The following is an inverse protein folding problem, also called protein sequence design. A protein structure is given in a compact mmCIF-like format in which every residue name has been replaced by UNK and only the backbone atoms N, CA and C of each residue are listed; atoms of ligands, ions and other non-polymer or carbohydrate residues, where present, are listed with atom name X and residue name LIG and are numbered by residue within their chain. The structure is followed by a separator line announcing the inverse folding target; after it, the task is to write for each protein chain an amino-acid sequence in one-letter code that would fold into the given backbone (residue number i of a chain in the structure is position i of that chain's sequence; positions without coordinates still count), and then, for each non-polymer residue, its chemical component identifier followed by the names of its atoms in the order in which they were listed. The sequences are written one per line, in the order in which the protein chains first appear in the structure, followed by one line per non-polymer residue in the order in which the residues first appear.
data_IF_868876237854
#
_entry.id   IF_868876237854
#
_cell.length_a   1.000
_cell.length_b   1.000
_cell.length_c   1.000
_cell.angle_alpha   90.00
_cell.angle_beta   90.00
_cell.angle_gamma   90.00
#
_symmetry.space_group_name_H-M   'P 1'
#
loop_
_entity.id
_entity.type
_entity.pdbx_description
1 polymer ?
#
# COMPACT_ATOMS: atom_id res chain seq x y z
N UNK A 1 -11.28 -9.94 -29.57
CA UNK A 1 -10.33 -9.65 -29.36
C UNK A 1 -9.17 -8.68 -29.04
N UNK A 2 -10.45 -7.50 -28.44
CA UNK A 2 -9.68 -6.50 -27.94
C UNK A 2 -10.37 -6.23 -27.02
N UNK A 3 -10.47 -7.03 -25.49
CA UNK A 3 -10.98 -6.84 -24.30
C UNK A 3 -9.93 -7.78 -23.71
N UNK A 4 -8.92 -7.93 -23.93
CA UNK A 4 -8.20 -8.87 -23.13
C UNK A 4 -7.10 -8.32 -21.71
N UNK A 5 -6.56 -7.11 -22.63
CA UNK A 5 -5.55 -6.62 -22.09
C UNK A 5 -5.42 -6.12 -20.20
N UNK A 6 -7.06 -5.70 -19.69
CA UNK A 6 -6.95 -5.36 -18.71
C UNK A 6 -7.46 -6.94 -17.73
N UNK A 7 -8.42 -7.41 -18.18
CA UNK A 7 -8.81 -8.91 -18.12
C UNK A 7 -7.72 -9.70 -17.44
N UNK A 8 -6.73 -9.83 -17.94
CA UNK A 8 -4.97 -10.79 -18.25
C UNK A 8 -4.28 -10.00 -16.86
N UNK A 9 -4.44 -8.94 -16.79
CA UNK A 9 -3.62 -8.64 -15.30
C UNK A 9 -4.11 -9.23 -14.51
N UNK A 10 -5.27 -9.40 -14.73
CA UNK A 10 -6.11 -9.96 -12.78
C UNK A 10 -6.46 -11.68 -13.22
N UNK A 11 -6.80 -12.09 -14.39
CA UNK A 11 -6.55 -13.49 -14.36
C UNK A 11 -4.85 -14.25 -13.84
N UNK A 12 -3.42 -13.79 -14.02
CA UNK A 12 -2.77 -14.46 -13.39
C UNK A 12 -2.28 -14.33 -11.94
N UNK A 13 -3.36 -12.98 -10.85
CA UNK A 13 -3.15 -12.77 -9.98
C UNK A 13 -3.97 -13.70 -9.15
N UNK A 14 -5.09 -14.22 -9.67
CA UNK A 14 -6.17 -14.72 -9.04
C UNK A 14 -6.08 -16.28 -8.91
N UNK A 15 -5.32 -17.04 -8.34
CA UNK A 15 -5.63 -18.17 -7.71
C UNK A 15 -6.73 -18.64 -7.22
N UNK A 16 -7.83 -18.70 -8.04
CA UNK A 16 -8.80 -19.16 -7.25
C UNK A 16 -8.83 -21.21 -7.90
N UNK A 17 -9.53 -21.72 -7.11
CA UNK A 17 -9.64 -23.41 -7.28
C UNK A 17 -11.43 -23.45 -7.85
N UNK A 18 -12.14 -23.30 -8.74
CA UNK A 18 -13.00 -23.82 -9.03
C UNK A 18 -13.96 -24.79 -7.71
N UNK A 19 -14.68 -24.09 -7.12
CA UNK A 19 -15.82 -24.72 -6.00
C UNK A 19 -17.28 -25.32 -6.78
N UNK A 20 -17.26 -26.22 -7.25
CA UNK A 20 -18.79 -26.94 -7.98
C UNK A 20 -20.08 -26.38 -7.22
N UNK A 21 -20.28 -25.41 -7.43
CA UNK A 21 -21.53 -25.27 -7.34
C UNK A 21 -22.85 -24.94 -8.68
N UNK A 22 -23.19 -26.25 -8.58
CA UNK A 22 -24.15 -26.51 -10.04
C UNK A 22 -26.02 -26.09 -9.19
N UNK A 23 -25.84 -24.72 -10.41
CA UNK A 23 -27.34 -24.34 -10.22
C UNK A 23 -27.85 -24.07 -11.64
N UNK A 24 -28.53 -25.14 -12.06
CA UNK A 24 -28.79 -24.59 -13.45
C UNK A 24 -30.04 -23.79 -13.98
N UNK A 25 -30.11 -22.54 -14.27
CA UNK A 25 -30.94 -21.56 -14.16
C UNK A 25 -31.62 -21.32 -15.71
N UNK A 26 -32.35 -22.19 -16.35
CA UNK A 26 -33.06 -21.94 -17.57
C UNK A 26 -34.15 -20.40 -17.40
N UNK A 27 -33.79 -19.71 -18.63
CA UNK A 27 -34.03 -18.02 -18.87
C UNK A 27 -34.74 -19.07 -20.34
N UNK A 28 -35.92 -19.04 -20.19
CA UNK A 28 -36.68 -18.66 -21.40
C UNK A 28 -36.85 -17.38 -21.75
N UNK A 29 -36.89 -17.15 -22.91
CA UNK A 29 -37.61 -16.03 -23.35
C UNK A 29 -38.88 -15.93 -24.34
N UNK A 30 -39.76 -15.70 -23.99
CA UNK A 30 -41.06 -15.69 -25.05
C UNK A 30 -40.95 -14.52 -26.36
N UNK A 31 -40.93 -14.97 -27.30
CA UNK A 31 -41.30 -13.92 -28.26
C UNK A 31 -42.08 -14.67 -29.21
N UNK A 32 -43.45 -14.24 -29.62
CA UNK A 32 -44.29 -14.16 -30.28
C UNK A 32 -43.87 -14.51 -32.39
N UNK A 33 -44.61 -15.48 -32.66
CA UNK A 33 -44.26 -16.49 -33.92
C UNK A 33 -43.70 -17.39 -34.53
N UNK A 34 -44.38 -18.19 -34.73
CA UNK A 34 -44.09 -19.69 -35.47
C UNK A 34 -42.59 -20.32 -35.46
N UNK A 35 -43.00 -21.56 -35.64
CA UNK A 35 -42.16 -22.97 -35.67
C UNK A 35 -40.56 -22.28 -34.88
N UNK A 36 -40.90 -23.80 -33.67
CA UNK A 36 -39.64 -23.72 -32.56
C UNK A 36 -38.75 -25.20 -33.63
N UNK A 37 -37.86 -25.43 -33.70
CA UNK A 37 -36.81 -26.33 -33.47
C UNK A 37 -35.38 -26.66 -32.96
N UNK A 38 -35.22 -27.03 -31.86
CA UNK A 38 -34.74 -27.03 -31.23
C UNK A 38 -33.35 -27.61 -31.65
N UNK A 39 -32.47 -27.53 -32.42
CA UNK A 39 -31.06 -27.97 -32.29
C UNK A 39 -30.18 -28.22 -31.43
N UNK A 40 -29.47 -29.47 -30.77
CA UNK A 40 -28.42 -29.51 -29.79
C UNK A 40 -27.20 -29.59 -30.27
N UNK A 41 -26.42 -28.94 -29.22
CA UNK A 41 -24.61 -28.89 -29.95
C UNK A 41 -23.86 -30.03 -29.58
N UNK A 42 -23.24 -30.42 -30.46
CA UNK A 42 -22.41 -31.70 -30.76
C UNK A 42 -21.46 -31.89 -29.55
N UNK A 43 -21.03 -33.47 -28.86
CA UNK A 43 -20.75 -34.00 -28.14
C UNK A 43 -19.07 -33.64 -28.09
N UNK A 44 -18.53 -33.53 -27.11
CA UNK A 44 -17.21 -33.54 -27.20
C UNK A 44 -16.67 -34.73 -26.88
N UNK A 45 -15.83 -34.37 -27.72
CA UNK A 45 -14.23 -35.55 -27.78
C UNK A 45 -13.62 -35.40 -26.59
N UNK A 46 -13.42 -36.65 -25.92
CA UNK A 46 -12.49 -37.15 -24.90
C UNK A 46 -10.66 -36.82 -25.46
N UNK A 47 -10.29 -36.32 -24.62
CA UNK A 47 -8.62 -36.46 -24.80
C UNK A 47 -8.33 -37.10 -23.20
N UNK A 48 -7.35 -37.83 -23.58
CA UNK A 48 -7.16 -38.84 -22.86
C UNK A 48 -5.24 -38.52 -22.62
N UNK A 49 -4.96 -38.53 -21.15
CA UNK A 49 -3.43 -38.67 -20.65
C UNK A 49 -2.27 -36.66 -20.75
N UNK A 50 -1.78 -36.64 -19.52
CA UNK A 50 -0.99 -37.29 -19.24
C UNK A 50 -1.25 -36.33 -17.60
N UNK A 51 -0.18 -37.65 -17.21
CA UNK A 51 -0.47 -37.37 -15.55
C UNK A 51 1.00 -36.88 -14.98
N UNK A 52 1.04 -35.36 -14.51
CA UNK A 52 2.08 -35.04 -13.79
C UNK A 52 2.47 -35.99 -12.52
N UNK A 53 3.01 -36.47 -11.59
CA UNK A 53 3.85 -36.94 -10.91
C UNK A 53 4.24 -35.98 -10.25
N UNK A 54 3.72 -36.00 -9.00
CA UNK A 54 4.26 -35.37 -7.63
C UNK A 54 5.61 -36.65 -7.11
N UNK A 55 6.36 -35.96 -6.38
CA UNK A 55 7.08 -36.78 -5.62
C UNK A 55 7.00 -36.98 -4.04
N UNK A 56 6.43 -38.19 -4.10
CA UNK A 56 6.17 -38.21 -2.46
C UNK A 56 7.19 -37.99 -1.58
N UNK A 57 7.11 -36.90 -0.55
CA UNK A 57 7.91 -36.94 0.71
C UNK A 57 7.61 -38.64 1.59
N UNK A 58 8.64 -39.38 1.18
CA UNK A 58 8.66 -40.45 2.43
C UNK A 58 9.38 -39.54 3.57
N UNK A 59 8.20 -39.94 4.74
CA UNK A 59 8.38 -39.52 6.32
C UNK A 59 9.14 -40.69 6.93
N UNK A 60 10.48 -40.26 7.04
CA UNK A 60 10.98 -40.76 8.30
C UNK A 60 11.08 -40.89 9.70
N UNK A 61 10.40 -41.58 10.37
CA UNK A 61 10.00 -41.71 12.04
C UNK A 61 11.19 -42.32 12.88
N UNK A 62 11.69 -41.74 13.27
CA UNK A 62 13.26 -42.56 14.05
C UNK A 62 12.68 -41.53 15.85
N UNK A 63 12.31 -41.84 16.28
CA UNK A 63 12.67 -41.96 17.77
C UNK A 63 13.22 -40.90 18.95
N UNK A 64 12.59 -40.74 19.57
CA UNK A 64 12.91 -40.15 20.66
C UNK A 64 12.55 -40.67 21.92
N UNK A 65 12.90 -40.70 22.76
CA UNK A 65 12.53 -41.15 24.40
C UNK A 65 11.83 -40.47 25.39
N UNK A 66 11.62 -41.30 26.28
CA UNK A 66 9.98 -41.32 26.87
C UNK A 66 10.47 -40.24 28.00
N UNK A 67 9.47 -39.49 28.48
CA UNK A 67 9.17 -38.58 29.72
C UNK A 67 9.62 -39.47 31.13
N UNK A 68 9.39 -39.19 32.36
CA UNK A 68 8.71 -39.40 33.45
C UNK A 68 8.12 -38.36 34.09
N UNK A 69 6.53 -38.38 34.34
CA UNK A 69 5.96 -37.93 35.32
C UNK A 69 5.66 -36.93 36.27
N UNK A 70 4.85 -36.67 37.17
CA UNK A 70 4.51 -35.34 37.37
C UNK A 70 4.88 -35.11 39.11
N UNK A 71 4.93 -33.65 39.36
CA UNK A 71 5.33 -33.35 40.98
C UNK A 71 3.86 -32.20 41.29
N UNK A 72 2.85 -32.54 41.72
CA UNK A 72 2.18 -32.13 42.39
C UNK A 72 1.82 -30.50 42.50
N UNK A 73 0.45 -30.51 43.29
CA UNK A 73 -0.69 -29.06 43.25
C UNK A 73 0.01 -28.84 44.99
N UNK A 74 -0.05 -27.00 44.71
CA UNK A 74 0.04 -26.64 46.09
C UNK A 74 -1.02 -25.22 45.82
N UNK A 75 -2.21 -25.17 46.51
CA UNK A 75 -3.48 -23.95 46.69
C UNK A 75 -2.64 -22.86 47.62
N UNK A 76 -3.36 -21.58 47.97
CA UNK A 76 -3.51 -20.94 48.75
C UNK A 76 -1.99 -19.82 49.01
N UNK A 77 -3.02 -18.32 48.95
CA UNK A 77 -4.02 -17.97 49.24
C UNK A 77 -3.88 -16.32 49.85
N UNK A 78 -4.81 -16.04 49.58
CA UNK A 78 -5.23 -14.04 49.76
C UNK A 78 -4.54 -14.24 51.29
N UNK A 79 -4.06 -12.68 51.02
CA UNK A 79 -4.00 -11.79 52.19
C UNK A 79 -3.73 -10.41 52.33
N UNK A 80 -5.03 -9.62 52.03
CA UNK A 80 -4.54 -8.18 52.46
C UNK A 80 -4.57 -7.56 53.77
N UNK A 81 -4.20 -7.19 54.41
CA UNK A 81 -4.18 -6.38 55.91
C UNK A 81 -3.73 -4.82 55.53
N UNK A 82 -4.78 -4.10 56.40
CA UNK A 82 -4.43 -2.78 56.21
C UNK A 82 -4.48 -2.92 58.23
N UNK A 83 -3.78 -2.15 58.36
CA UNK A 83 -3.68 -1.66 60.29
C UNK A 83 -2.47 -0.26 60.42
N UNK A 84 -2.85 0.81 60.87
CA UNK A 84 -2.52 1.64 61.27
C UNK A 84 -1.98 1.03 62.99
N UNK A 85 -0.78 1.77 63.16
CA UNK A 85 -0.48 1.59 64.89
C UNK A 85 -0.06 3.10 65.24
N UNK A 86 -0.70 3.97 66.29
CA UNK A 86 -0.05 4.93 66.75
C UNK A 86 1.33 5.33 67.43
N UNK A 87 1.55 6.91 67.60
CA UNK A 87 2.03 7.68 68.50
C UNK A 87 3.13 7.34 69.30
N UNK A 88 4.40 7.70 69.30
CA UNK A 88 4.69 8.84 70.56
C UNK A 88 5.89 9.90 70.15
N UNK A 89 5.84 10.93 71.16
CA UNK A 89 6.85 11.62 71.31
C UNK A 89 8.30 11.94 70.81
N UNK A 90 9.12 12.64 71.53
CA UNK A 90 10.11 13.14 71.40
C UNK A 90 10.80 14.53 70.74
N UNK A 91 10.86 15.47 71.76
CA UNK A 91 11.59 16.50 71.36
C UNK A 91 12.95 16.59 71.27
N UNK A 92 13.19 16.91 70.17
CA UNK A 92 14.73 16.23 69.40
C UNK A 92 15.36 17.58 68.38
N UNK A 93 15.99 18.96 68.87
CA UNK A 93 16.83 20.15 68.72
C UNK A 93 16.84 19.77 66.71
N UNK A 94 16.57 19.89 65.77
CA UNK A 94 17.32 19.93 64.40
C UNK A 94 18.08 21.93 63.86
N UNK A 95 18.88 21.42 63.76
CA UNK A 95 19.65 22.35 63.21
C UNK A 95 19.37 22.92 62.00
N UNK A 96 19.18 24.08 61.74
CA UNK A 96 18.89 25.25 60.56
C UNK A 96 19.76 25.26 59.28
N UNK A 97 20.28 23.59 58.48
CA UNK A 97 21.06 23.51 57.82
C UNK A 97 20.39 23.91 56.32
N UNK A 98 20.48 25.71 56.40
CA UNK A 98 20.30 26.14 54.98
C UNK A 98 21.00 25.63 53.52
N UNK A 99 20.31 24.66 53.38
CA UNK A 99 21.33 23.86 52.25
C UNK A 99 20.88 24.91 50.76
N UNK A 100 21.42 26.20 50.47
CA UNK A 100 20.53 26.92 49.00
C UNK A 100 21.15 25.69 48.46
N UNK A 101 19.86 25.04 47.67
CA UNK A 101 19.73 24.39 46.40
C UNK A 101 19.85 25.57 45.33
N UNK A 102 20.97 25.62 44.60
CA UNK A 102 20.98 26.32 43.42
C UNK A 102 20.68 25.37 42.55
N UNK A 103 19.67 25.63 41.96
CA UNK A 103 18.71 25.21 41.13
C UNK A 103 19.56 25.27 39.76
N UNK A 104 20.21 24.25 39.35
CA UNK A 104 20.61 23.82 38.12
C UNK A 104 19.62 23.66 37.08
N UNK A 105 19.39 24.73 36.47
CA UNK A 105 18.27 24.24 35.90
C UNK A 105 18.96 23.65 34.31
N UNK A 106 19.11 22.34 34.03
CA UNK A 106 19.76 22.47 32.82
C UNK A 106 18.91 22.93 31.85
N UNK A 107 18.90 23.21 30.83
CA UNK A 107 18.25 23.61 29.69
C UNK A 107 18.30 22.16 29.29
N UNK A 108 16.64 22.14 29.55
CA UNK A 108 15.92 21.11 28.31
C UNK A 108 15.94 21.97 27.10
N UNK A 109 16.78 21.40 26.44
CA UNK A 109 16.88 21.41 24.69
C UNK A 109 15.12 20.62 24.76
N UNK A 110 14.36 21.62 24.12
CA UNK A 110 13.46 20.82 23.59
C UNK A 110 14.15 20.80 22.44
N UNK A 111 14.27 19.25 22.04
CA UNK A 111 14.13 19.13 20.72
C UNK A 111 14.13 19.72 19.55
N UNK A 112 13.87 20.75 18.81
CA UNK A 112 13.72 21.79 17.75
C UNK A 112 12.64 20.84 17.15
N UNK A 113 11.09 21.18 17.77
CA UNK A 113 10.03 20.77 16.53
C UNK A 113 10.48 20.95 15.36
N UNK A 114 11.23 20.28 14.43
CA UNK A 114 11.67 21.33 13.03
C UNK A 114 9.76 21.31 12.40
N UNK A 115 9.99 22.56 12.19
CA UNK A 115 8.63 23.44 11.46
C UNK A 115 8.45 22.49 10.36
N UNK A 116 7.20 21.91 10.27
CA UNK A 116 6.60 20.85 9.92
C UNK A 116 6.47 22.21 8.05
N UNK A 117 6.56 21.72 6.87
CA UNK A 117 6.61 22.17 5.99
C UNK A 117 5.06 22.02 5.75
N UNK A 118 4.51 23.50 5.27
CA UNK A 118 3.61 23.08 4.24
C UNK A 118 3.58 23.39 3.44
N UNK A 119 3.19 22.01 2.63
CA UNK A 119 3.03 22.13 0.45
C UNK A 119 1.46 22.90 0.32
N UNK A 120 1.81 22.86 -0.79
CA UNK A 120 0.28 23.24 -1.61
C UNK A 120 -0.04 21.93 -2.43
N UNK A 121 -1.74 21.60 -2.03
CA UNK A 121 -2.73 20.75 -2.54
C UNK A 121 -3.28 20.81 -3.75
N UNK A 122 -3.17 20.60 -5.09
CA UNK A 122 -4.11 21.32 -5.98
C UNK A 122 -4.55 20.07 -6.74
N UNK A 123 -6.12 19.87 -6.35
CA UNK A 123 -6.84 19.25 -7.49
C UNK A 123 -6.97 19.33 -8.51
N UNK A 124 -6.84 18.13 -9.01
CA UNK A 124 -6.89 18.13 -11.05
C UNK A 124 -8.23 17.36 -11.13
N UNK A 125 -8.50 17.17 -10.18
CA UNK A 125 -9.81 15.33 -10.17
C UNK A 125 -11.27 16.19 -11.24
N UNK A 126 -11.61 15.16 -12.00
CA UNK A 126 -12.95 15.71 -12.63
C UNK A 126 -14.17 14.84 -12.26
N UNK A 127 -15.05 15.13 -12.42
CA UNK A 127 -16.48 14.05 -12.85
C UNK A 127 -16.34 13.25 -14.21
N UNK A 128 -15.94 11.84 -13.79
CA UNK A 128 -16.67 10.66 -14.83
C UNK A 128 -17.60 9.65 -14.35
N UNK A 129 -17.74 8.67 -15.34
CA UNK A 129 -18.91 7.61 -15.07
C UNK A 129 -18.52 6.34 -15.06
N UNK A 130 -16.73 6.17 -15.73
CA UNK A 130 -15.94 5.33 -15.52
C UNK A 130 -15.36 5.30 -14.49
N UNK A 131 -14.89 4.24 -13.25
CA UNK A 131 -14.45 3.81 -12.34
C UNK A 131 -12.98 3.41 -12.83
N UNK A 132 -12.44 2.75 -13.58
CA UNK A 132 -10.84 2.59 -14.00
C UNK A 132 -10.40 3.69 -14.83
N UNK A 133 -10.80 4.67 -14.62
CA UNK A 133 -10.43 5.82 -15.79
C UNK A 133 -9.18 6.81 -14.67
N UNK A 134 -9.40 6.47 -13.62
CA UNK A 134 -8.45 6.90 -11.91
C UNK A 134 -9.05 8.56 -12.20
N UNK A 135 -10.09 9.17 -12.22
CA UNK A 135 -10.27 10.73 -12.40
C UNK A 135 -9.92 11.48 -11.09
N UNK A 136 -9.56 11.39 -10.26
CA UNK A 136 -8.78 11.72 -9.11
C UNK A 136 -7.47 11.94 -8.93
N UNK A 137 -7.15 13.21 -9.03
CA UNK A 137 -5.78 13.47 -9.20
C UNK A 137 -5.37 14.90 -8.45
N UNK A 138 -4.81 14.55 -7.11
CA UNK A 138 -3.97 15.11 -6.24
C UNK A 138 -2.44 15.84 -6.24
N UNK A 139 -2.16 16.45 -6.19
CA UNK A 139 -0.75 16.69 -6.83
C UNK A 139 -0.04 17.85 -5.43
N UNK A 140 0.83 17.63 -5.09
CA UNK A 140 1.81 18.20 -3.98
C UNK A 140 2.75 18.77 -4.59
N UNK A 141 2.85 19.98 -4.24
CA UNK A 141 3.95 21.00 -4.60
C UNK A 141 4.28 21.69 -3.10
N UNK A 142 5.86 22.08 -3.35
CA UNK A 142 6.12 23.73 -2.51
C UNK A 142 6.25 25.08 -3.24
N UNK A 143 5.44 25.07 -3.75
CA UNK A 143 5.57 26.52 -5.20
C UNK A 143 5.41 27.31 -4.12
N UNK A 144 6.44 28.60 -4.14
CA UNK A 144 6.37 29.90 -3.52
C UNK A 144 6.57 29.09 -1.90
N UNK A 145 6.93 28.46 -1.26
CA UNK A 145 7.80 27.96 0.07
C UNK A 145 9.50 28.93 0.02
N UNK A 146 10.08 28.86 0.98
CA UNK A 146 11.09 29.68 1.31
C UNK A 146 12.12 27.83 1.29
N UNK A 147 11.62 27.13 1.80
CA UNK A 147 12.34 26.09 2.09
C UNK A 147 12.00 24.66 1.17
N UNK A 148 12.26 24.04 0.33
CA UNK A 148 12.08 23.05 -0.58
C UNK A 148 11.71 21.74 0.63
N UNK A 149 10.56 20.45 0.38
CA UNK A 149 10.75 19.62 0.55
C UNK A 149 11.54 18.54 0.48
N UNK A 150 12.51 17.70 1.76
CA UNK A 150 13.47 16.84 1.50
C UNK A 150 13.20 16.00 1.70
N UNK A 151 12.06 15.20 2.78
CA UNK A 151 11.60 14.02 2.87
C UNK A 151 10.37 14.57 3.12
N UNK A 152 9.51 13.41 3.16
CA UNK A 152 7.73 13.35 4.19
C UNK A 152 7.34 11.58 3.86
N UNK A 153 6.77 11.33 4.65
CA UNK A 153 6.05 10.08 4.70
C UNK A 153 4.76 10.23 4.07
N UNK A 154 4.35 8.75 3.51
CA UNK A 154 2.80 8.16 2.39
C UNK A 154 3.07 6.71 3.68
N UNK A 155 1.66 7.20 4.00
CA UNK A 155 0.93 6.15 4.50
C UNK A 155 -0.42 5.02 4.07
N UNK A 156 -0.56 4.03 3.91
CA UNK A 156 -1.63 3.51 3.67
C UNK A 156 -2.26 2.87 4.66
N UNK A 157 -3.54 3.25 5.15
CA UNK A 157 -4.26 2.80 6.25
C UNK A 157 -5.85 2.43 5.91
N UNK A 158 -6.06 0.95 6.82
CA UNK A 158 -7.05 0.22 6.21
C UNK A 158 -8.58 1.65 6.40
N UNK A 159 -9.30 1.48 6.13
CA UNK A 159 -10.64 2.20 6.16
C UNK A 159 -10.95 2.37 7.46
N UNK A 160 -11.16 3.09 7.85
CA UNK A 160 -11.99 3.08 8.99
C UNK A 160 -13.30 2.33 9.17
N UNK A 161 -13.98 1.59 8.21
CA UNK A 161 -14.76 0.60 7.76
C UNK A 161 -14.35 -0.82 8.25
N UNK A 162 -13.27 -1.63 8.04
CA UNK A 162 -12.73 -2.22 7.42
C UNK A 162 -12.84 -3.73 8.38
N UNK A 163 -13.42 -3.22 9.75
CA UNK A 163 -14.23 -4.36 10.55
C UNK A 163 -15.26 -4.65 10.43
N UNK A 164 -15.77 -3.65 9.54
CA UNK A 164 -17.51 -4.54 9.33
C UNK A 164 -17.60 -5.19 8.21
N UNK A 165 -16.05 -5.48 7.50
CA UNK A 165 -16.66 -5.77 6.31
C UNK A 165 -16.02 -7.79 6.16
N UNK A 166 -17.78 -8.33 5.75
CA UNK A 166 -17.77 -9.71 6.08
C UNK A 166 -16.97 -10.52 4.60
N UNK A 167 -17.39 -9.88 3.63
CA UNK A 167 -17.06 -10.32 2.26
C UNK A 167 -16.33 -8.90 1.18
N UNK A 168 -15.46 -9.02 0.85
CA UNK A 168 -14.63 -8.09 0.31
C UNK A 168 -15.25 -7.96 -1.25
N UNK A 169 -15.12 -6.92 -1.97
CA UNK A 169 -15.32 -6.64 -3.58
C UNK A 169 -13.77 -6.14 -3.88
N UNK A 170 -13.34 -6.76 -4.78
CA UNK A 170 -12.00 -5.68 -5.55
C UNK A 170 -12.07 -6.22 -6.75
N UNK A 171 -13.14 -6.83 -7.91
CA UNK A 171 -13.35 -6.71 -9.12
C UNK A 171 -13.44 -5.32 -9.66
N UNK A 172 -12.88 -5.59 -11.04
CA UNK A 172 -12.40 -4.38 -11.44
C UNK A 172 -14.10 -3.73 -11.92
N UNK A 173 -14.62 -2.96 -12.26
CA UNK A 173 -15.84 -2.02 -12.40
C UNK A 173 -15.61 -1.10 -13.70
N UNK A 174 -16.01 -1.61 -15.26
CA UNK A 174 -15.48 -1.31 -16.32
C UNK A 174 -16.74 -0.44 -16.85
N UNK A 175 -17.97 -0.63 -15.61
CA UNK A 175 -19.40 0.31 -16.59
C UNK A 175 -19.21 1.48 -16.38
N UNK A 176 -19.52 1.81 -18.24
CA UNK A 176 -19.18 3.04 -18.64
C UNK A 176 -17.59 3.13 -18.67
N UNK A 177 -16.89 2.69 -18.95
CA UNK A 177 -15.39 2.68 -19.64
C UNK A 177 -15.21 2.64 -21.24
N UNK A 178 -14.77 3.43 -21.64
CA UNK A 178 -14.09 3.57 -23.31
C UNK A 178 -12.70 3.95 -23.10
N UNK A 179 -11.59 2.88 -23.01
CA UNK A 179 -10.31 2.86 -22.61
C UNK A 179 -9.79 2.20 -24.34
N UNK A 180 -10.69 2.71 -25.90
CA UNK A 180 -10.39 2.51 -26.79
C UNK A 180 -9.33 3.27 -27.15
N UNK A 181 -9.11 4.55 -26.45
CA UNK A 181 -7.99 5.39 -26.95
C UNK A 181 -6.83 5.32 -26.09
N UNK A 182 -6.82 4.98 -25.02
CA UNK A 182 -5.34 4.04 -24.73
C UNK A 182 -3.87 3.82 -25.32
N UNK A 183 -3.05 3.79 -25.91
CA UNK A 183 -2.11 3.47 -26.21
C UNK A 183 -1.85 2.16 -25.70
N UNK A 184 -1.53 1.58 -26.99
CA UNK A 184 -1.45 0.12 -27.09
C UNK A 184 0.60 0.11 -27.34
N UNK A 185 1.13 -0.92 -26.36
CA UNK A 185 2.38 -0.86 -26.77
C UNK A 185 2.92 -2.44 -25.97
N UNK A 186 2.71 -2.92 -27.34
CA UNK A 186 3.32 -4.62 -27.86
C UNK A 186 4.14 -4.92 -27.24
N UNK A 187 4.50 -6.07 -25.65
CA UNK A 187 5.94 -6.30 -25.45
C UNK A 187 6.34 -8.11 -26.34
N UNK A 188 7.29 -8.55 -25.95
CA UNK A 188 7.40 -10.10 -26.37
C UNK A 188 6.99 -10.81 -25.68
N UNK A 189 5.74 -10.68 -24.95
CA UNK A 189 4.93 -11.04 -24.24
C UNK A 189 4.98 -11.63 -22.91
N UNK A 190 3.84 -12.29 -21.96
CA UNK A 190 4.12 -12.12 -20.98
C UNK A 190 5.08 -13.07 -20.24
N UNK A 191 5.09 -12.72 -19.27
CA UNK A 191 6.37 -13.21 -18.66
C UNK A 191 5.90 -13.42 -17.23
N UNK A 192 6.57 -13.60 -15.88
CA UNK A 192 7.01 -13.55 -14.63
C UNK A 192 8.48 -13.97 -14.22
N UNK A 193 8.78 -12.96 -13.40
CA UNK A 193 10.39 -13.17 -13.56
C UNK A 193 10.36 -12.81 -11.50
N UNK A 194 11.23 -13.91 -11.07
CA UNK A 194 11.47 -14.05 -9.81
C UNK A 194 12.63 -12.89 -9.47
N UNK A 195 12.36 -11.81 -9.03
CA UNK A 195 13.52 -10.66 -8.53
C UNK A 195 14.23 -11.16 -7.52
N UNK A 196 13.97 -11.26 -6.64
CA UNK A 196 14.54 -11.45 -5.52
C UNK A 196 13.64 -12.55 -4.49
N UNK A 197 14.24 -13.17 -3.41
CA UNK A 197 13.68 -13.95 -2.83
C UNK A 197 14.52 -14.47 -1.38
N UNK A 198 13.62 -14.46 -0.08
CA UNK A 198 14.37 -14.26 1.01
C UNK A 198 13.10 -15.27 1.93
N UNK A 199 13.82 -15.78 3.22
CA UNK A 199 12.71 -16.41 3.70
C UNK A 199 11.28 -15.57 4.59
N UNK A 200 11.86 -13.85 4.05
CA UNK A 200 10.55 -13.25 4.68
C UNK A 200 10.33 -12.04 3.65
N UNK A 201 10.46 -11.97 2.09
CA UNK A 201 10.41 -11.12 1.59
C UNK A 201 10.48 -11.53 -0.10
N UNK A 202 9.56 -11.63 -0.90
CA UNK A 202 9.82 -11.93 -2.35
C UNK A 202 9.42 -10.47 -3.26
N UNK A 203 10.10 -10.65 -4.30
CA UNK A 203 9.62 -9.56 -5.78
C UNK A 203 9.80 -10.21 -6.55
N UNK A 204 8.25 -9.97 -7.40
CA UNK A 204 8.65 -10.72 -8.23
C UNK A 204 8.10 -9.76 -9.51
N UNK A 205 8.62 -9.89 -10.47
CA UNK A 205 8.44 -8.31 -11.74
C UNK A 205 7.76 -9.40 -12.87
N UNK A 206 6.50 -8.70 -13.61
CA UNK A 206 5.84 -8.99 -14.67
C UNK A 206 6.20 -7.92 -15.92
N UNK A 207 5.97 -8.84 -17.06
CA UNK A 207 5.94 -8.48 -18.52
C UNK A 207 4.38 -8.71 -18.93
N UNK A 208 3.73 -8.08 -19.37
CA UNK A 208 2.42 -8.02 -19.71
C UNK A 208 2.61 -8.16 -21.27
N UNK A 209 1.57 -8.54 -22.04
CA UNK A 209 1.26 -9.01 -23.15
C UNK A 209 1.26 -7.65 -24.04
N UNK A 210 0.76 -6.73 -23.59
CA UNK A 210 0.93 -4.78 -23.86
C UNK A 210 0.92 -4.17 -22.67
N UNK A 211 1.24 -3.19 -22.95
CA UNK A 211 0.91 -1.74 -21.85
C UNK A 211 0.62 -0.07 -22.47
N UNK A 212 0.39 0.65 -21.61
CA UNK A 212 0.08 1.83 -21.91
C UNK A 212 1.00 2.43 -22.46
N UNK A 213 2.51 2.62 -21.92
CA UNK A 213 3.53 2.82 -22.15
C UNK A 213 4.77 1.36 -22.37
N UNK A 214 6.08 2.19 -22.74
CA UNK A 214 6.69 1.43 -23.08
C UNK A 214 6.92 1.14 -22.05
N UNK A 215 8.00 -0.13 -21.83
CA UNK A 215 8.42 -0.75 -20.57
C UNK A 215 9.99 -0.92 -20.90
N UNK A 216 10.86 0.69 -20.55
CA UNK A 216 11.60 1.31 -20.67
C UNK A 216 12.13 1.31 -19.89
N UNK A 217 11.92 1.51 -18.20
CA UNK A 217 12.49 1.59 -16.80
C UNK A 217 13.41 0.36 -16.46
N UNK A 218 14.69 0.51 -16.44
CA UNK A 218 15.07 -0.84 -15.96
C UNK A 218 15.02 -0.90 -13.98
N UNK A 219 14.82 -2.33 -13.93
CA UNK A 219 15.18 -2.18 -12.40
C UNK A 219 16.09 -3.17 -12.18
N UNK A 220 17.02 -2.76 -10.70
CA UNK A 220 18.23 -3.49 -10.41
C UNK A 220 18.02 -3.93 -9.11
N UNK A 221 18.59 -4.71 -8.78
CA UNK A 221 18.46 -5.51 -7.50
C UNK A 221 19.55 -6.23 -6.83
N UNK A 222 19.78 -5.16 -5.37
CA UNK A 222 21.24 -5.51 -4.89
C UNK A 222 21.26 -6.74 -4.20
N UNK A 223 22.51 -7.56 -4.57
CA UNK A 223 22.30 -8.95 -3.50
C UNK A 223 22.68 -8.87 -2.40
N UNK A 224 21.74 -9.52 -1.36
CA UNK A 224 22.21 -9.35 0.14
C UNK A 224 23.11 -10.61 0.93
N UNK A 225 23.65 -10.69 -0.08
CA UNK A 225 24.76 -12.25 0.48
C UNK A 225 26.45 -11.60 0.23
N UNK A 226 26.65 -9.96 0.09
CA UNK A 226 27.28 -9.50 0.62
C UNK A 226 28.69 -9.17 -0.45
N UNK A 227 28.10 -9.70 -1.91
CA UNK A 227 29.54 -9.78 -2.89
C UNK A 227 28.94 -8.20 -3.65
N UNK A 228 28.06 -7.57 -3.33
CA UNK A 228 27.89 -6.07 -3.79
C UNK A 228 27.57 -6.46 -4.95
N UNK A 229 26.86 -7.39 -6.03
CA UNK A 229 26.25 -7.79 -7.30
C UNK A 229 25.09 -6.79 -7.28
N UNK A 230 24.99 -6.50 -8.30
CA UNK A 230 23.90 -6.05 -8.95
C UNK A 230 22.93 -6.90 -10.20
N UNK A 231 21.59 -7.34 -9.95
CA UNK A 231 20.96 -7.98 -10.75
C UNK A 231 20.19 -6.92 -11.35
N UNK A 232 20.15 -6.88 -12.96
CA UNK A 232 19.10 -5.74 -14.18
C UNK A 232 18.13 -6.90 -14.75
N UNK A 233 16.90 -6.47 -14.42
CA UNK A 233 15.63 -6.54 -15.16
C UNK A 233 15.07 -5.40 -15.90
N UNK A 234 14.71 -5.87 -17.00
CA UNK A 234 14.36 -4.82 -18.14
C UNK A 234 13.05 -5.26 -18.72
N UNK A 235 12.13 -4.46 -19.11
CA UNK A 235 11.17 -4.62 -19.94
C UNK A 235 9.68 -5.25 -19.19
N UNK A 236 9.76 -4.93 -17.49
CA UNK A 236 9.36 -4.90 -16.34
C UNK A 236 7.87 -3.70 -16.38
N UNK A 237 6.74 -4.40 -16.50
CA UNK A 237 5.88 -3.39 -16.21
C UNK A 237 5.08 -3.38 -14.66
N UNK A 238 5.43 -4.29 -14.31
CA UNK A 238 4.99 -4.12 -13.05
C UNK A 238 5.96 -5.03 -11.83
N UNK A 239 6.11 -4.61 -10.30
CA UNK A 239 7.09 -5.77 -9.86
C UNK A 239 6.34 -5.26 -8.28
N UNK A 240 5.95 -6.48 -7.69
CA UNK A 240 5.06 -6.79 -6.85
C UNK A 240 5.97 -7.31 -5.39
N UNK A 241 6.27 -6.83 -4.28
CA UNK A 241 6.45 -7.16 -2.88
C UNK A 241 5.78 -7.61 -1.90
N UNK A 242 6.15 -8.80 -2.02
CA UNK A 242 5.52 -9.73 -0.89
C UNK A 242 6.15 -9.98 0.86
N UNK A 243 5.57 -10.09 1.42
CA UNK A 243 6.36 -10.09 3.03
C UNK A 243 5.97 -11.41 3.28
N UNK A 244 6.01 -12.03 4.19
CA UNK A 244 5.62 -12.88 5.21
C UNK A 244 5.47 -12.15 6.53
N UNK A 245 3.89 -12.64 6.57
CA UNK A 245 2.94 -13.18 7.86
C UNK A 245 2.80 -13.88 8.17
N UNK A 246 3.68 -14.63 9.42
CA UNK A 246 3.49 -15.73 10.03
C UNK A 246 4.18 -16.74 9.38
N UNK A 247 3.02 -17.58 8.57
CA UNK A 247 2.56 -18.67 7.89
C UNK A 247 2.19 -18.27 6.22
N UNK A 248 1.34 -16.62 5.74
CA UNK A 248 1.55 -16.33 4.35
C UNK A 248 2.00 -15.22 4.00
N UNK A 249 2.43 -15.57 2.80
CA UNK A 249 3.05 -14.10 1.98
C UNK A 249 1.69 -13.32 1.34
N UNK A 250 1.88 -12.46 1.99
CA UNK A 250 1.20 -11.09 1.53
C UNK A 250 1.99 -9.87 0.76
N UNK A 251 1.30 -9.76 -0.52
CA UNK A 251 1.86 -8.76 -0.80
C UNK A 251 1.17 -7.32 -0.83
N UNK A 252 2.21 -6.38 -0.64
CA UNK A 252 2.02 -5.13 0.33
C UNK A 252 2.27 -3.83 -0.24
N UNK A 253 2.96 -3.91 -1.78
CA UNK A 253 3.62 -2.98 -2.08
C UNK A 253 3.51 -3.10 -3.97
N UNK A 254 2.91 -2.71 -4.64
CA UNK A 254 3.35 -2.76 -6.24
C UNK A 254 3.59 -1.19 -6.71
N UNK A 255 5.05 -1.27 -7.54
CA UNK A 255 5.06 -0.69 -8.67
C UNK A 255 5.46 -0.75 -10.20
N UNK A 256 4.92 0.26 -10.54
CA UNK A 256 4.49 0.80 -12.44
C UNK A 256 5.60 1.07 -12.89
N UNK A 257 6.53 0.40 -13.00
CA UNK A 257 8.05 1.38 -13.46
C UNK A 257 7.72 2.26 -14.98
N UNK A 258 7.26 2.19 -15.85
CA UNK A 258 6.84 2.69 -16.47
C UNK A 258 5.97 4.45 -16.46
N UNK A 259 5.11 4.34 -15.21
CA UNK A 259 4.08 5.34 -14.93
C UNK A 259 5.26 5.99 -13.56
N UNK A 260 5.87 4.96 -12.97
CA UNK A 260 5.99 5.59 -11.46
C UNK A 260 4.97 5.34 -10.59
N UNK A 261 3.75 4.84 -11.12
CA UNK A 261 2.37 5.04 -10.02
C UNK A 261 2.98 3.06 -9.32
N UNK A 262 2.63 3.47 -7.52
CA UNK A 262 2.85 2.85 -6.20
C UNK A 262 1.63 2.54 -5.94
N UNK A 263 1.05 1.25 -5.52
CA UNK A 263 -0.01 0.65 -4.75
C UNK A 263 0.23 0.06 -3.64
N UNK A 264 0.28 0.57 -2.24
CA UNK A 264 0.49 0.36 -1.20
C UNK A 264 -0.58 -0.21 -0.18
N UNK A 265 -0.47 -1.36 0.64
CA UNK A 265 -1.86 -1.68 1.16
C UNK A 265 -1.27 -2.34 2.75
N UNK A 266 -1.97 -2.26 4.01
CA UNK A 266 -0.81 -2.69 5.25
C UNK A 266 -1.44 -4.71 5.12
N UNK A 267 -0.90 -4.70 6.32
CA UNK A 267 -1.53 -6.53 5.85
C UNK A 267 -2.38 -6.49 6.55
N UNK A 268 -3.17 -7.59 6.02
CA UNK A 268 -4.85 -8.17 6.14
C UNK A 268 -5.18 -8.06 7.40
N UNK A 269 -6.30 -7.13 7.02
CA UNK A 269 -6.73 -7.00 8.41
C UNK A 269 -7.61 -8.37 8.96
N UNK A 270 -7.25 -8.79 10.54
CA UNK A 270 -7.93 -9.90 11.28
C UNK A 270 -7.76 -11.25 10.19
N UNK A 271 -8.77 -11.58 10.46
CA UNK A 271 -8.79 -13.16 9.37
C UNK A 271 -8.99 -12.85 7.91
N UNK A 272 -9.35 -11.52 7.17
CA UNK A 272 -8.97 -11.47 5.59
C UNK A 272 -8.36 -12.41 5.05
N UNK A 273 -8.15 -12.72 4.30
CA UNK A 273 -6.82 -13.37 3.36
C UNK A 273 -5.97 -12.55 2.66
N UNK A 274 -6.92 -11.17 2.18
CA UNK A 274 -5.95 -10.45 1.38
C UNK A 274 -6.53 -9.39 1.13
N UNK A 275 -6.46 -7.90 0.99
CA UNK A 275 -7.35 -6.67 0.81
C UNK A 275 -6.91 -6.14 -0.20
N UNK A 276 -7.83 -5.24 -0.85
CA UNK A 276 -7.80 -4.75 -2.36
C UNK A 276 -6.82 -3.55 -2.54
N UNK A 277 -6.17 -3.33 -3.70
CA UNK A 277 -5.14 -2.12 -3.52
C UNK A 277 -6.63 -1.01 -4.04
N UNK A 278 -6.13 0.48 -3.63
CA UNK A 278 -6.89 1.32 -4.90
C UNK A 278 -5.92 2.27 -5.13
N UNK A 279 -6.37 3.59 -4.47
CA UNK A 279 -5.34 4.38 -5.09
C UNK A 279 -3.84 4.38 -4.97
N UNK A 280 -3.22 4.78 -6.23
CA UNK A 280 -1.89 4.69 -6.44
C UNK A 280 -1.28 6.37 -5.92
N UNK A 281 -0.16 6.31 -5.57
CA UNK A 281 0.26 7.16 -5.53
C UNK A 281 1.90 7.17 -6.11
N UNK A 282 2.55 8.76 -6.45
CA UNK A 282 3.53 8.82 -7.22
C UNK A 282 4.78 9.82 -6.46
N UNK A 283 5.65 9.21 -6.70
CA UNK A 283 6.94 10.35 -6.05
C UNK A 283 7.83 10.72 -6.76
N UNK A 284 8.20 11.81 -6.78
CA UNK A 284 9.38 12.74 -7.84
C UNK A 284 8.71 13.69 -8.85
N UNK A 285 9.40 14.06 -9.72
CA UNK A 285 8.70 15.04 -11.22
C UNK A 285 7.44 14.42 -11.44
N UNK A 286 5.92 15.09 -10.63
CA UNK A 286 4.91 14.24 -11.30
C UNK A 286 5.03 15.64 -12.71
N UNK A 287 4.60 15.24 -13.64
CA UNK A 287 4.17 15.87 -14.99
C UNK A 287 2.38 15.05 -15.03
N UNK A 288 2.19 15.77 -15.30
CA UNK A 288 0.21 15.74 -16.48
C UNK A 288 1.08 15.67 -18.03
N UNK A 289 0.37 14.58 -18.16
CA UNK A 289 0.65 13.69 -19.46
C UNK A 289 -0.98 13.33 -20.24
N UNK A 290 -1.49 13.94 -19.72
CA UNK A 290 -3.21 13.40 -19.77
C UNK A 290 -3.32 13.05 -18.29
N UNK A 291 -2.48 11.96 -17.62
CA UNK A 291 -2.61 11.29 -16.55
C UNK A 291 -1.01 11.62 -15.37
N UNK A 292 -1.46 11.96 -14.32
CA UNK A 292 0.23 12.08 -13.47
C UNK A 292 1.08 11.10 -14.15
N UNK A 293 2.18 11.12 -14.12
CA UNK A 293 3.26 10.39 -14.03
C UNK A 293 4.28 10.68 -13.55
N UNK A 294 5.04 9.85 -12.83
CA UNK A 294 6.49 9.95 -12.38
C UNK A 294 7.32 9.23 -13.34
N UNK A 295 8.24 10.48 -14.33
CA UNK A 295 9.32 9.43 -15.00
C UNK A 295 10.46 8.59 -14.74
N UNK A 296 10.46 7.38 -14.32
CA UNK A 296 11.47 6.77 -13.51
C UNK A 296 13.02 6.85 -14.65
N UNK A 297 13.97 7.33 -14.75
CA UNK A 297 15.20 6.59 -15.27
C UNK A 297 15.64 4.81 -15.40
N UNK A 298 15.61 4.87 -13.71
CA UNK A 298 16.01 3.38 -13.19
C UNK A 298 15.14 3.50 -11.87
N UNK A 299 15.38 2.03 -11.07
CA UNK A 299 14.93 1.94 -10.19
C UNK A 299 16.10 0.64 -9.40
N UNK A 300 16.42 0.86 -8.12
CA UNK A 300 17.39 0.15 -7.49
C UNK A 300 16.51 -0.97 -6.03
N UNK A 301 16.70 -1.75 -5.63
CA UNK A 301 15.79 -2.24 -4.73
C UNK A 301 17.09 -2.63 -3.94
N UNK A 302 16.90 -2.48 -2.68
CA UNK A 302 17.99 -2.81 -1.42
C UNK A 302 17.24 -3.66 -0.84
N UNK A 303 17.68 -4.86 -0.35
CA UNK A 303 16.48 -5.59 0.13
C UNK A 303 17.01 -5.52 1.95
N UNK A 304 17.95 -5.32 2.07
CA UNK A 304 18.89 -5.21 3.41
C UNK A 304 17.75 -4.42 4.13
N UNK A 305 17.93 -2.59 3.39
CA UNK A 305 17.58 -1.70 3.89
C UNK A 305 16.00 -1.64 3.90
N UNK A 306 15.43 -2.29 2.26
CA UNK A 306 14.05 -2.34 1.73
C UNK A 306 13.36 -1.15 1.38
N UNK A 307 14.91 -0.43 0.79
CA UNK A 307 14.95 0.52 -0.15
C UNK A 307 14.73 0.88 -1.59
N UNK A 308 13.40 1.48 -1.89
CA UNK A 308 13.97 1.31 -3.78
C UNK A 308 14.71 2.96 -3.48
N UNK A 309 15.43 2.91 -4.23
CA UNK A 309 16.27 3.73 -4.84
C UNK A 309 15.84 4.26 -6.03
N UNK A 310 15.49 5.45 -6.53
CA UNK A 310 14.68 6.04 -7.76
C UNK A 310 15.37 7.36 -8.51
N UNK A 311 16.15 6.88 -9.58
CA UNK A 311 16.49 7.91 -10.46
C UNK A 311 15.32 8.60 -11.53
N UNK A 312 15.49 9.73 -11.52
CA UNK A 312 14.42 10.66 -11.82
C UNK A 312 14.63 10.99 -13.61
N UNK A 313 14.11 10.86 -14.40
CA UNK A 313 14.52 11.56 -15.83
C UNK A 313 14.35 12.63 -16.14
N UNK A 314 13.73 13.54 -15.50
CA UNK A 314 13.99 15.17 -15.28
C UNK A 314 14.99 15.74 -14.80
N UNK A 315 15.85 14.68 -13.92
CA UNK A 315 16.88 15.04 -13.30
C UNK A 315 16.62 15.15 -11.68
N UNK A 316 17.58 14.29 -11.09
CA UNK A 316 17.64 14.46 -9.15
C UNK A 316 17.36 12.66 -9.04
N UNK A 317 16.98 12.69 -7.89
CA UNK A 317 17.14 11.12 -7.36
C UNK A 317 15.80 11.05 -5.43
N UNK A 318 15.46 10.05 -5.91
CA UNK A 318 14.80 9.83 -4.87
C UNK A 318 14.65 8.14 -3.50
N UNK A 319 14.37 8.60 -2.97
CA UNK A 319 14.12 7.12 -1.77
C UNK A 319 12.87 6.79 -1.52
N UNK A 320 12.36 5.69 -1.07
CA UNK A 320 11.39 5.06 -0.71
C UNK A 320 11.58 3.97 0.21
N UNK A 321 11.84 3.81 1.50
CA UNK A 321 11.98 3.20 2.57
C UNK A 321 10.37 2.39 2.76
N UNK A 322 10.78 0.67 3.40
CA UNK A 322 8.97 0.30 3.90
C UNK A 322 9.42 0.60 5.38
N UNK A 323 9.25 1.81 5.92
CA UNK A 323 9.85 2.09 7.14
C UNK A 323 8.94 1.23 8.57
N UNK A 324 7.54 1.10 8.07
CA UNK A 324 7.13 0.17 9.19
C UNK A 324 5.77 -0.62 8.42
N UNK A 325 5.62 -1.31 8.95
CA UNK A 325 4.27 -2.88 7.91
C UNK A 325 3.61 -3.27 9.11
N UNK A 326 2.44 -2.90 9.47
CA UNK A 326 1.48 -4.02 10.33
C UNK A 326 0.27 -4.21 9.96
N UNK A 327 -0.60 -4.50 10.73
CA UNK A 327 -2.56 -5.03 10.57
C UNK A 327 -2.94 -3.25 10.49
N UNK A 328 -2.26 -1.94 10.58
CA UNK A 328 -2.94 -0.95 10.83
C UNK A 328 -2.40 -0.03 9.71
N UNK A 329 -1.29 0.42 9.64
CA UNK A 329 -0.26 1.18 8.82
C UNK A 329 0.88 0.45 8.04
N UNK A 330 0.38 0.61 6.83
CA UNK A 330 1.87 0.54 5.83
C UNK A 330 2.32 2.24 5.64
N UNK A 331 3.74 2.22 6.06
CA UNK A 331 4.31 3.57 6.51
C UNK A 331 5.57 3.90 5.45
N UNK A 332 5.99 4.40 4.57
CA UNK A 332 6.53 4.45 3.67
C UNK A 332 7.33 5.77 3.79
N UNK A 333 8.51 5.84 4.07
CA UNK A 333 9.61 7.25 3.94
C UNK A 333 10.39 7.58 3.20
N UNK A 334 9.86 8.54 2.40
CA UNK A 334 10.36 9.39 1.47
C UNK A 334 11.13 9.95 1.44
N UNK A 335 12.71 10.41 0.89
CA UNK A 335 13.43 11.06 0.75
C UNK A 335 13.72 11.73 -1.11
N UNK A 336 14.14 12.76 -1.17
CA UNK A 336 14.04 13.63 -2.34
C UNK A 336 15.54 14.74 -2.66
N UNK A 337 16.36 14.34 -3.41
CA UNK A 337 17.75 14.91 -3.53
C UNK A 337 17.63 15.36 -4.50
N UNK A 338 18.38 16.53 -5.09
CA UNK A 338 18.05 17.18 -6.49
C UNK A 338 16.90 17.85 -7.06
N UNK A 339 15.40 17.07 -6.49
CA UNK A 339 14.37 17.17 -7.23
C UNK A 339 13.90 18.61 -7.04
N UNK A 340 13.76 19.31 -8.27
CA UNK A 340 12.75 20.81 -7.95
C UNK A 340 11.70 20.08 -7.75
N UNK A 341 11.08 20.69 -6.52
CA UNK A 341 10.08 20.71 -5.50
C UNK A 341 8.83 21.76 -5.45
N UNK A 342 9.29 22.56 -6.99
CA UNK A 342 8.55 23.76 -6.86
C UNK A 342 7.29 23.42 -7.85
N UNK A 343 7.53 22.62 -8.51
CA UNK A 343 6.77 21.22 -9.18
C UNK A 343 6.12 20.16 -8.77
N UNK A 344 5.22 19.90 -8.91
CA UNK A 344 4.44 18.39 -8.25
C UNK A 344 5.48 17.50 -7.73
N UNK A 345 5.85 17.17 -6.55
CA UNK A 345 6.82 15.91 -6.07
C UNK A 345 6.37 14.85 -5.81
N UNK A 346 4.81 14.90 -5.30
CA UNK A 346 4.12 14.03 -4.88
C UNK A 346 2.38 13.79 -5.90
N UNK A 347 2.05 12.56 -5.75
CA UNK A 347 0.85 13.09 -6.27
C UNK A 347 -0.62 11.70 -5.90
N UNK A 348 -1.32 11.92 -5.68
CA UNK A 348 -1.97 10.96 -5.33
C UNK A 348 -3.13 10.54 -6.66
N UNK A 349 -3.22 9.39 -7.44
CA UNK A 349 -4.51 9.11 -7.87
C UNK A 349 -5.17 8.15 -8.08
N UNK A 350 -6.33 8.25 -8.36
CA UNK A 350 -7.58 7.07 -7.26
C UNK A 350 -8.61 7.15 -8.78
N UNK A 351 -9.86 6.69 -8.29
CA UNK A 351 -10.86 6.98 -8.49
C UNK A 351 -11.99 7.43 -7.85
N UNK A 352 -12.96 7.95 -8.67
CA UNK A 352 -14.42 8.75 -7.65
C UNK A 352 -15.71 8.40 -8.85
N UNK A 353 -16.40 7.74 -8.70
CA UNK A 353 -18.24 8.02 -9.53
C UNK A 353 -18.82 8.65 -8.51
N UNK A 354 -18.98 7.94 -7.69
CA UNK A 354 -19.95 8.61 -6.10
C UNK A 354 -19.41 7.90 -4.94
N UNK A 355 -20.03 8.42 -4.08
CA UNK A 355 -19.52 8.08 -2.67
C UNK A 355 -19.49 6.67 -2.27
N UNK A 356 -20.18 5.88 -2.87
CA UNK A 356 -20.48 4.12 -2.61
C UNK A 356 -19.60 3.88 -3.99
N UNK A 357 -19.12 4.66 -4.67
CA UNK A 357 -18.29 4.07 -6.20
C UNK A 357 -17.11 4.55 -6.17
N UNK A 358 -16.06 4.39 -5.03
CA UNK A 358 -15.07 5.32 -4.80
C UNK A 358 -13.79 4.29 -4.47
N UNK A 359 -12.23 4.59 -4.55
CA UNK A 359 -11.17 4.72 -3.89
C UNK A 359 -11.26 6.09 -2.90
N UNK A 360 -11.41 7.25 -3.09
CA UNK A 360 -11.41 8.34 -2.26
C UNK A 360 -12.73 9.46 -2.74
N UNK A 361 -13.39 9.25 -1.88
CA UNK A 361 -14.32 9.99 -2.11
C UNK A 361 -14.44 11.59 -0.85
N UNK A 362 -13.36 11.57 0.15
CA UNK A 362 -12.87 12.43 1.29
C UNK A 362 -11.69 13.18 1.49
N UNK A 363 -11.76 14.25 1.40
CA UNK A 363 -10.50 14.49 2.01
C UNK A 363 -10.21 15.03 3.30
N UNK A 364 -9.08 15.08 3.59
CA UNK A 364 -8.95 16.10 5.38
C UNK A 364 -7.30 16.69 5.33
N UNK A 365 -7.53 17.67 5.59
CA UNK A 365 -6.52 18.26 5.48
C UNK A 365 -5.60 19.00 6.75
N UNK A 366 -4.72 18.66 7.36
CA UNK A 366 -4.05 19.54 8.27
C UNK A 366 -3.50 21.36 8.02
N UNK A 367 -4.50 22.01 8.10
CA UNK A 367 -3.50 23.72 7.41
C UNK A 367 -2.01 24.10 8.41
N UNK A 368 -1.31 24.73 7.90
CA UNK A 368 -0.27 25.30 8.94
C UNK A 368 -1.03 25.68 10.32
N UNK A 369 -0.52 25.93 10.83
CA UNK A 369 -1.40 26.69 12.48
C UNK A 369 -2.68 26.57 12.67
N UNK A 370 -3.53 25.43 11.56
CA UNK A 370 -5.06 25.27 12.19
C UNK A 370 -4.84 24.67 13.89
N UNK A 371 -5.90 24.72 13.81
CA UNK A 371 -6.26 23.91 15.27
C UNK A 371 -7.12 22.27 15.27
N UNK A 372 -7.12 22.12 13.69
CA UNK A 372 -8.01 21.08 13.69
C UNK A 372 -8.33 20.36 11.93
N UNK A 373 -8.57 19.61 11.94
CA UNK A 373 -8.36 18.99 10.39
C UNK A 373 -9.79 19.91 9.52
N UNK A 374 -9.32 20.11 8.02
CA UNK A 374 -10.52 20.60 7.55
C UNK A 374 -11.01 19.08 6.59
N UNK A 375 -11.86 19.32 6.28
CA UNK A 375 -12.84 18.03 5.57
C UNK A 375 -13.28 19.15 4.32
N UNK A 376 -13.52 17.77 3.23
CA UNK A 376 -13.72 18.41 2.10
C UNK A 376 -14.45 17.03 1.05
N UNK A 377 -15.64 16.98 0.51
CA UNK A 377 -15.82 15.82 -0.56
C UNK A 377 -14.57 16.36 -1.54
N UNK A 378 -13.66 14.94 -2.00
CA UNK A 378 -13.19 15.05 -3.40
C UNK A 378 -13.46 16.15 -4.70
N UNK A 379 -14.57 15.96 -5.24
CA UNK A 379 -15.31 17.18 -5.95
C UNK A 379 -15.12 18.20 -5.86
N UNK A 380 -15.42 18.64 -4.43
CA UNK A 380 -15.90 20.22 -4.25
C UNK A 380 -14.51 20.73 -3.28
N UNK A 381 -13.06 20.03 -3.10
CA UNK A 381 -11.64 20.34 -2.51
C UNK A 381 -11.15 21.22 -3.50
N UNK A 382 -11.27 22.65 -3.46
CA UNK A 382 -10.85 23.54 -4.26
C UNK A 382 -9.01 22.91 -4.12
N UNK A 383 -8.33 22.67 -3.49
CA UNK A 383 -7.15 22.80 -3.38
C UNK A 383 -6.80 23.43 -1.83
N UNK A 384 -5.41 23.55 -1.33
CA UNK A 384 -5.32 24.60 -0.32
C UNK A 384 -3.63 23.67 0.36
N UNK A 385 -3.75 24.48 1.76
CA UNK A 385 -2.16 24.40 2.13
C UNK A 385 -1.84 23.15 3.31
N UNK A 386 -1.33 22.23 3.94
CA UNK A 386 -1.64 21.25 3.98
C UNK A 386 -0.15 20.90 4.58
N UNK A 387 -0.01 20.39 5.74
CA UNK A 387 1.43 19.88 6.86
C UNK A 387 0.96 18.75 6.41
N UNK A 388 -0.25 17.71 6.47
CA UNK A 388 -0.90 16.30 6.50
C UNK A 388 -2.40 16.38 5.88
N UNK A 389 -2.11 15.60 5.05
CA UNK A 389 -3.01 15.17 3.82
C UNK A 389 -3.67 13.71 4.27
N UNK A 390 -5.07 13.85 4.71
CA UNK A 390 -5.56 12.12 4.31
C UNK A 390 -6.71 12.26 3.30
N UNK A 391 -6.60 11.34 2.18
CA UNK A 391 -7.34 10.74 1.05
C UNK A 391 -7.87 9.56 1.30
N UNK A 392 -9.20 9.43 1.33
CA UNK A 392 -9.91 8.26 1.66
C UNK A 392 -11.56 7.98 1.55
N UNK A 393 -12.21 6.95 2.52
CA UNK A 393 -13.37 7.62 2.40
C UNK A 393 -14.25 6.66 3.96
N UNK A 394 -15.28 7.68 3.94
CA UNK A 394 -15.93 7.06 5.21
C UNK A 394 -17.11 5.79 4.90
N UNK A 395 -17.11 5.90 3.68
CA UNK A 395 -18.72 4.74 3.64
C UNK A 395 -17.95 3.83 2.49
N UNK A 396 -18.43 2.45 2.95
CA UNK A 396 -18.30 1.58 1.83
C UNK A 396 -18.97 1.40 0.58
N UNK A 397 -17.41 1.53 -0.64
CA UNK A 397 -17.39 1.08 -1.80
C UNK A 397 -17.92 -0.37 -2.34
N UNK A 398 -18.94 0.06 -3.39
CA UNK A 398 -19.07 -1.61 -4.01
C UNK A 398 -17.53 -2.13 -4.88
N UNK A 399 -16.84 -1.33 -4.94
CA UNK A 399 -15.35 -1.33 -6.19
C UNK A 399 -14.16 -0.86 -5.18
N UNK A 400 -13.28 -2.04 -5.07
CA UNK A 400 -12.22 -2.25 -3.63
C UNK A 400 -12.47 -1.77 -2.61
N UNK A 401 -13.50 -2.41 -2.06
CA UNK A 401 -14.21 -2.32 -0.58
C UNK A 401 -13.33 -2.17 0.15
N UNK A 402 -12.05 -3.25 0.73
CA UNK A 402 -11.15 -2.57 1.58
C UNK A 402 -10.01 -2.18 1.71
N UNK A 403 -9.87 -1.29 -0.12
CA UNK A 403 -8.64 -0.30 -0.39
C UNK A 403 -8.64 0.52 0.58
N UNK A 404 -7.34 0.91 1.18
CA UNK A 404 -7.08 1.89 2.20
C UNK A 404 -7.01 3.15 1.30
N UNK A 405 -7.02 3.89 2.74
CA UNK A 405 -6.88 5.53 2.47
C UNK A 405 -5.96 5.74 2.40
N UNK A 406 -4.86 6.92 1.70
CA UNK A 406 -3.70 7.41 2.02
C UNK A 406 -2.66 8.69 2.23
N UNK A 407 -2.09 9.03 3.23
CA UNK A 407 -1.75 10.06 4.25
C UNK A 407 -0.39 10.32 3.81
N UNK A 408 -0.47 11.55 3.61
CA UNK A 408 0.57 11.97 3.66
C UNK A 408 1.72 13.38 4.12
N UNK A 409 2.16 13.22 4.59
CA UNK A 409 2.86 13.75 5.83
C UNK A 409 3.08 13.28 6.52
N UNK A 410 4.26 13.93 7.91
CA UNK A 410 4.69 15.18 7.51
C UNK A 410 5.66 15.59 6.62
N UNK A 411 5.94 16.71 6.05
CA UNK A 411 7.11 16.84 5.48
C UNK A 411 8.21 17.68 6.54
N UNK A 412 9.32 17.68 5.51
CA UNK A 412 10.24 18.27 6.21
C UNK A 412 11.57 18.79 5.01
N UNK A 413 12.14 20.15 5.26
CA UNK A 413 12.90 20.44 4.75
C UNK A 413 14.41 20.21 4.83
N UNK A 414 14.94 19.34 5.85
CA UNK A 414 16.07 18.00 5.67
C UNK A 414 15.73 17.11 5.74
N UNK A 415 16.62 16.36 4.39
CA UNK A 415 16.64 15.08 4.06
C UNK A 415 16.88 13.78 5.15
N UNK A 416 16.30 14.09 6.09
CA UNK A 416 16.83 12.87 7.39
C UNK A 416 15.41 12.78 7.97
N UNK A 417 14.81 11.46 8.04
CA UNK A 417 13.99 11.34 8.66
C UNK A 417 14.81 10.77 10.35
N UNK A 418 14.83 11.29 11.27
CA UNK A 418 15.04 11.49 12.56
C UNK A 418 14.24 10.52 13.32
N UNK A 419 14.60 9.03 13.07
CA UNK A 419 14.25 7.75 13.53
C UNK A 419 13.74 8.11 14.84
#
# INVERSE_FOLDING_TARGET
MRDMVSALIWRQTSHQNPVQSGVQSTVCVLSNSSSAACKHPPRRQRWSGLRMFFPRFKSVVEHFPKRPGPVQRGAMANQSASARTRRNKGRGLWILVMTVFSGLTLPVNAASAESLLAVDVSNLSEPVLCAEKDNVALMLSDAGQEQSVRSFAIQAVHPAYIGMIAVDSDAPDFTSCDMSQDPVFASGGPAQHTIYESPDLWITGFTFESFWRPASVPVHVQSDDGSGKVNTFEGLHMLQVWVRDGVRPEEVLVLYPPDGYWRARPLSYAQMRWTAYGSSFLVGPVQDKGRPVAVLESVTFDPKTRTFAMAFAAGGAGSLSMAQLDRQHFRMDVELQGVDTSVPFAALRSMYVTRTNADVSEIAWRAPHSAGWQESPVMAFQGGRAVELWAGRSVPSRHNLSAPDMIFGPFHGDGRFTR
#
